data_IF_237757456495
#
_entry.id   IF_237757456495
#
_cell.length_a   1.000
_cell.length_b   1.000
_cell.length_c   1.000
_cell.angle_alpha   90.00
_cell.angle_beta   90.00
_cell.angle_gamma   90.00
#
_symmetry.space_group_name_H-M   'P 1'
#
loop_
_entity.id
_entity.type
_entity.pdbx_description
1 polymer ?
#
# COMPACT_ATOMS: atom_id res chain seq x y z
N UNK A 1 -13.82 11.81 3.40
CA UNK A 1 -13.00 12.14 2.29
C UNK A 1 -11.83 13.68 2.27
N UNK A 2 -11.06 13.75 1.19
CA UNK A 2 -10.01 14.88 0.82
C UNK A 2 -10.93 16.11 0.17
N UNK A 3 -11.39 17.14 0.45
CA UNK A 3 -11.79 18.12 0.42
C UNK A 3 -11.16 18.83 -1.53
N UNK A 4 -9.76 18.84 -1.42
CA UNK A 4 -9.43 19.01 -2.46
C UNK A 4 -8.56 18.55 -3.58
N UNK A 5 -9.03 17.24 -3.19
CA UNK A 5 -9.27 15.90 -4.61
C UNK A 5 -10.30 15.74 -4.91
N UNK A 6 -11.58 15.95 -4.08
CA UNK A 6 -12.53 15.27 -3.83
C UNK A 6 -12.78 13.55 -3.82
N UNK A 7 -11.58 13.13 -3.19
CA UNK A 7 -11.74 11.24 -3.45
C UNK A 7 -11.08 11.01 -4.23
N UNK A 8 -10.19 11.72 -5.32
CA UNK A 8 -9.77 11.39 -6.77
C UNK A 8 -8.27 10.63 -5.98
N UNK A 9 -7.69 11.64 -5.11
CA UNK A 9 -5.99 11.12 -5.00
C UNK A 9 -5.22 12.11 -5.59
N UNK A 10 -5.89 12.37 -6.20
CA UNK A 10 -5.12 13.51 -7.79
C UNK A 10 -6.04 14.87 -7.75
N UNK A 11 -5.04 15.90 -7.89
CA UNK A 11 -5.43 17.58 -8.50
C UNK A 11 -5.14 17.43 -9.86
N UNK A 12 -5.95 18.19 -11.01
CA UNK A 12 -5.38 18.50 -11.82
C UNK A 12 -5.69 20.00 -11.70
N UNK A 13 -3.91 20.61 -12.28
CA UNK A 13 -3.69 21.65 -12.49
C UNK A 13 -3.60 22.56 -13.59
N UNK A 14 -4.70 23.46 -14.32
CA UNK A 14 -4.42 23.90 -15.58
C UNK A 14 -3.81 25.08 -15.42
N UNK A 15 -2.42 25.41 -16.40
CA UNK A 15 -1.97 26.86 -16.53
C UNK A 15 -1.97 26.78 -17.99
N UNK A 16 -3.01 28.06 -18.61
CA UNK A 16 -2.84 28.38 -20.20
C UNK A 16 -3.42 27.08 -20.73
N UNK A 17 -2.99 26.61 -21.48
CA UNK A 17 -2.91 24.99 -22.45
C UNK A 17 -2.24 24.15 -21.96
N UNK A 18 -1.93 24.12 -21.21
CA UNK A 18 -1.53 22.61 -20.17
C UNK A 18 -2.29 22.05 -19.10
N UNK A 19 -2.69 21.19 -18.76
CA UNK A 19 -3.32 20.56 -17.70
C UNK A 19 -2.77 19.36 -17.19
N UNK A 20 -1.60 19.63 -15.88
CA UNK A 20 -1.22 18.74 -15.16
C UNK A 20 -2.00 17.84 -13.90
N UNK A 21 -2.00 16.34 -14.64
CA UNK A 21 -2.26 16.07 -13.04
C UNK A 21 -0.84 15.34 -12.00
N UNK A 22 -1.59 16.16 -10.67
CA UNK A 22 -0.44 16.19 -9.52
C UNK A 22 -1.19 15.00 -8.50
N UNK A 23 -0.40 14.75 -8.05
CA UNK A 23 -0.78 13.92 -6.57
C UNK A 23 -1.51 14.77 -5.19
N UNK A 24 -2.77 14.41 -5.08
CA UNK A 24 -3.20 15.89 -4.00
C UNK A 24 -1.78 16.12 -3.03
N UNK A 25 -1.36 17.52 -2.76
CA UNK A 25 -0.72 17.45 -1.96
C UNK A 25 -1.34 17.62 -0.49
N UNK A 26 -2.82 17.82 -0.03
CA UNK A 26 -3.71 17.22 0.35
C UNK A 26 -3.62 16.06 1.33
N UNK A 27 -3.67 14.84 0.70
CA UNK A 27 -3.91 13.31 1.01
C UNK A 27 -2.73 12.71 0.49
N UNK A 28 -1.92 13.28 -0.12
CA UNK A 28 -0.62 12.55 -0.14
C UNK A 28 -1.35 11.02 -1.76
N UNK A 29 -2.44 11.57 -2.24
CA UNK A 29 -2.97 9.89 -2.97
C UNK A 29 -3.68 8.99 -1.78
N UNK A 30 -3.96 9.69 -1.18
CA UNK A 30 -5.14 8.32 -0.28
C UNK A 30 -6.67 9.25 -0.77
N UNK A 31 -6.84 9.86 -1.39
CA UNK A 31 -7.98 10.12 -1.76
C UNK A 31 -9.26 10.74 -0.34
N UNK A 32 -8.49 10.42 0.73
CA UNK A 32 -8.90 11.25 2.13
C UNK A 32 -8.04 11.52 2.90
N UNK A 33 -8.84 12.82 3.65
CA UNK A 33 -7.81 13.33 4.84
C UNK A 33 -7.38 12.46 5.44
N UNK A 34 -6.67 11.77 6.83
CA UNK A 34 -6.65 10.73 7.02
C UNK A 34 -6.34 11.98 8.91
N UNK A 35 -7.56 12.05 9.50
CA UNK A 35 -7.10 13.24 10.89
C UNK A 35 -6.45 12.20 11.84
N UNK A 36 -6.79 10.83 12.23
CA UNK A 36 -6.25 10.07 12.98
C UNK A 36 -5.54 8.87 11.62
N UNK A 37 -4.05 9.16 12.05
CA UNK A 37 -3.46 8.06 10.73
C UNK A 37 -3.12 7.26 12.43
N UNK A 38 -3.26 6.26 11.26
CA UNK A 38 -2.75 5.07 12.34
C UNK A 38 -1.47 4.95 12.57
N UNK A 39 -1.21 4.63 14.09
CA UNK A 39 0.27 4.80 14.41
C UNK A 39 1.19 3.51 13.97
N UNK A 40 0.19 2.92 13.16
CA UNK A 40 1.39 1.33 12.89
C UNK A 40 1.44 1.59 11.57
N UNK A 41 1.02 2.31 10.54
CA UNK A 41 1.12 1.89 9.24
C UNK A 41 1.28 3.99 8.90
N UNK A 42 0.91 4.41 9.45
CA UNK A 42 1.28 5.88 9.56
C UNK A 42 0.08 6.36 8.31
N UNK A 43 -1.01 5.77 7.74
CA UNK A 43 -2.22 6.17 6.88
C UNK A 43 -2.19 5.11 5.64
N UNK A 44 -0.32 4.54 5.34
CA UNK A 44 0.12 3.95 3.71
C UNK A 44 -1.03 2.56 3.67
N UNK A 45 -1.67 2.21 4.19
CA UNK A 45 -2.58 1.11 4.10
C UNK A 45 -2.17 -0.12 4.21
N UNK A 46 -1.08 0.02 4.41
CA UNK A 46 -0.15 -1.29 4.45
C UNK A 46 0.60 -1.60 5.94
N UNK A 47 0.81 -3.11 6.36
CA UNK A 47 2.20 -3.01 7.54
C UNK A 47 2.64 -4.29 7.30
N UNK A 48 3.80 -3.84 7.73
CA UNK A 48 4.56 -5.21 7.41
C UNK A 48 4.87 -6.24 8.61
N UNK A 49 4.22 -7.36 8.57
CA UNK A 49 3.88 -8.10 9.84
C UNK A 49 4.52 -9.15 9.39
N UNK A 50 5.58 -9.27 10.54
CA UNK A 50 6.64 -10.66 10.53
C UNK A 50 6.18 -11.90 10.79
N UNK A 51 5.45 -12.37 10.08
CA UNK A 51 5.34 -13.95 10.34
C UNK A 51 6.15 -15.05 10.86
N UNK A 52 6.51 -15.41 11.89
CA UNK A 52 7.14 -16.70 11.64
C UNK A 52 6.10 -17.88 11.72
N UNK A 53 6.75 -18.71 10.41
CA UNK A 53 6.40 -19.49 9.76
C UNK A 53 7.08 -20.48 10.52
N UNK A 54 6.68 -21.42 11.20
CA UNK A 54 6.68 -22.41 11.62
C UNK A 54 6.55 -23.50 10.34
N UNK A 55 7.55 -23.83 9.64
CA UNK A 55 7.36 -25.44 8.58
C UNK A 55 7.90 -26.45 9.46
N UNK A 56 7.04 -27.27 9.97
CA UNK A 56 7.48 -28.95 9.64
C UNK A 56 7.99 -29.42 9.04
N UNK A 57 9.25 -29.22 8.41
CA UNK A 57 10.47 -30.39 7.58
C UNK A 57 9.55 -31.93 8.03
N UNK A 58 9.12 -32.44 7.10
CA UNK A 58 9.12 -34.20 7.62
C UNK A 58 10.58 -35.17 7.05
N UNK A 59 10.83 -35.59 8.01
CA UNK A 59 12.09 -36.23 7.82
C UNK A 59 12.12 -36.99 6.05
N UNK A 60 12.89 -36.44 5.46
CA UNK A 60 12.98 -36.79 4.50
C UNK A 60 12.76 -36.22 2.82
N UNK A 61 13.10 -35.30 3.01
CA UNK A 61 12.68 -34.04 1.69
C UNK A 61 14.42 -33.83 1.20
N UNK A 62 14.09 -34.24 0.20
CA UNK A 62 15.44 -33.50 -0.96
C UNK A 62 15.77 -32.28 -0.99
N UNK A 63 16.87 -31.94 -1.26
CA UNK A 63 17.09 -29.94 -1.02
C UNK A 63 17.39 -29.85 -2.83
N UNK A 64 15.75 -29.19 -2.74
CA UNK A 64 15.26 -28.27 -4.11
C UNK A 64 13.94 -27.67 -3.76
N UNK A 65 13.26 -28.26 -2.91
CA UNK A 65 11.94 -28.67 -2.84
C UNK A 65 11.46 -26.80 -2.25
N UNK A 66 11.02 -26.31 -3.69
CA UNK A 66 10.59 -25.01 -3.25
C UNK A 66 9.15 -24.93 -2.90
N UNK A 67 8.79 -24.80 -1.60
CA UNK A 67 7.39 -24.49 -0.96
C UNK A 67 7.18 -22.88 -1.17
N UNK A 68 6.06 -23.06 -2.62
CA UNK A 68 4.90 -21.96 -2.69
C UNK A 68 4.14 -21.42 -1.48
N UNK A 69 4.21 -20.42 -0.99
CA UNK A 69 3.33 -19.79 0.41
C UNK A 69 2.47 -18.87 -0.98
N UNK A 70 1.56 -19.47 -1.19
CA UNK A 70 0.31 -18.76 -2.23
C UNK A 70 -0.37 -17.89 -0.44
N UNK A 71 -0.26 -16.10 -0.62
CA UNK A 71 -1.00 -15.48 0.33
C UNK A 71 0.09 -14.64 0.85
N UNK A 72 1.67 -14.70 0.77
CA UNK A 72 2.64 -14.09 1.18
C UNK A 72 3.06 -12.86 -0.29
N UNK A 73 2.17 -12.06 -0.83
CA UNK A 73 2.65 -11.74 -1.64
C UNK A 73 2.75 -10.11 -1.22
N UNK A 74 3.73 -8.69 -1.51
CA UNK A 74 3.56 -7.98 -0.50
C UNK A 74 2.08 -6.96 -1.38
N UNK A 75 1.72 -6.55 -0.31
CA UNK A 75 0.00 -5.84 -0.90
C UNK A 75 0.79 -4.89 -2.19
N UNK A 76 0.00 -5.08 -3.50
CA UNK A 76 0.41 -4.09 -4.24
C UNK A 76 -0.49 -2.88 -3.89
#
# INVERSE_FOLDING_TARGET
DCSTCAGHGQVRMQQGFFSVQQTCPRCQGAGKQIKDPCHVCHGRGNRDETKTLSVKVPAGVDNGDRIRLTGEGQAG
#
